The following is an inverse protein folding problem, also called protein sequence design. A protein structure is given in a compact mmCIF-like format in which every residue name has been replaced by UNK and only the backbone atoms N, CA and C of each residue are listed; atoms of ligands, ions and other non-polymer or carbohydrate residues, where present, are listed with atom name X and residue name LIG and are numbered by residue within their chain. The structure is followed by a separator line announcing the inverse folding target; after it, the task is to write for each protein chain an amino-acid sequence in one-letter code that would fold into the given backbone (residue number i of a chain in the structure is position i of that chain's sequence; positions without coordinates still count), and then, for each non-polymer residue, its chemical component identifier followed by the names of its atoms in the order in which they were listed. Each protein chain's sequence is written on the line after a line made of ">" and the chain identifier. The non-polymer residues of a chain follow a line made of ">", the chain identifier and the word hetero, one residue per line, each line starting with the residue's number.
data_IF_547760125929
#
_entry.id   IF_547760125929
#
_cell.length_a   1.000
_cell.length_b   1.000
_cell.length_c   1.000
_cell.angle_alpha   90.00
_cell.angle_beta   90.00
_cell.angle_gamma   90.00
#
_symmetry.space_group_name_H-M   'P 1'
#
loop_
_entity.id
_entity.type
_entity.pdbx_description
1 polymer ?
#
# COMPACT_ATOMS: atom_id res chain seq x y z
N UNK A 1 -4.26 -19.04 8.18
CA UNK A 1 -5.18 -18.37 9.31
C UNK A 1 -6.42 -19.30 9.91
N UNK A 2 -5.52 -19.98 10.66
CA UNK A 2 -6.98 -20.80 11.66
C UNK A 2 -6.31 -21.60 12.68
N UNK A 3 -4.89 -21.02 13.58
CA UNK A 3 -4.73 -21.64 14.12
C UNK A 3 -4.23 -20.46 15.44
N UNK A 4 -3.31 -19.48 14.50
CA UNK A 4 -3.05 -18.13 15.58
C UNK A 4 -3.93 -17.66 15.99
N UNK A 5 -5.08 -17.02 15.58
CA UNK A 5 -6.18 -16.46 16.28
C UNK A 5 -6.50 -17.12 17.43
N UNK A 6 -7.19 -18.27 17.13
CA UNK A 6 -7.99 -18.87 18.49
C UNK A 6 -7.04 -19.06 19.34
N UNK A 7 -5.64 -18.93 19.20
CA UNK A 7 -4.71 -19.16 20.45
C UNK A 7 -4.52 -18.20 20.81
N UNK A 8 -4.03 -16.76 20.40
CA UNK A 8 -4.29 -15.67 20.72
C UNK A 8 -5.61 -15.38 21.83
N UNK A 9 -6.96 -15.94 21.28
CA UNK A 9 -7.92 -15.50 22.69
C UNK A 9 -8.17 -16.30 23.51
N UNK A 10 -7.85 -17.51 23.13
CA UNK A 10 -8.32 -18.66 24.20
C UNK A 10 -7.46 -18.28 25.49
N UNK A 11 -8.85 -18.45 26.71
CA UNK A 11 -7.92 -17.82 28.01
C UNK A 11 -7.33 -18.94 28.65
N UNK A 12 -7.27 -20.46 27.87
CA UNK A 12 -6.50 -21.19 28.69
C UNK A 12 -5.12 -21.32 28.22
N UNK A 13 -5.01 -20.33 26.98
CA UNK A 13 -3.35 -20.11 26.29
C UNK A 13 -3.15 -18.99 26.71
N UNK A 14 -2.63 -18.18 25.43
CA UNK A 14 -2.36 -16.71 25.38
C UNK A 14 -3.39 -15.40 25.97
N UNK A 15 -4.30 -15.99 26.15
CA UNK A 15 -5.58 -14.93 26.67
C UNK A 15 -5.51 -13.76 26.85
N UNK A 16 -5.40 -13.31 25.13
CA UNK A 16 -5.37 -11.71 25.31
C UNK A 16 -6.83 -11.11 24.51
N UNK A 17 -7.68 -11.97 24.69
CA UNK A 17 -9.10 -11.19 24.26
C UNK A 17 -9.21 -10.66 23.40
N UNK A 18 -9.95 -9.44 23.84
CA UNK A 18 -10.16 -7.80 22.77
C UNK A 18 -8.58 -7.63 22.22
N UNK A 19 -7.96 -7.82 22.91
CA UNK A 19 -6.26 -6.80 23.22
C UNK A 19 -5.55 -7.74 21.78
N UNK A 20 -6.40 -8.82 21.04
CA UNK A 20 -5.95 -9.11 19.61
C UNK A 20 -5.79 -8.14 18.60
N UNK A 21 -7.12 -7.19 19.02
CA UNK A 21 -7.47 -6.10 17.95
C UNK A 21 -5.95 -5.08 18.12
N UNK A 22 -5.27 -4.65 18.91
CA UNK A 22 -4.19 -3.90 19.04
C UNK A 22 -2.73 -4.75 18.14
N UNK A 23 -3.36 -5.80 17.90
CA UNK A 23 -1.83 -6.67 17.08
C UNK A 23 -1.90 -5.98 15.90
N UNK A 24 -3.25 -6.66 15.49
CA UNK A 24 -3.46 -6.38 13.81
C UNK A 24 -3.75 -4.90 13.66
N UNK A 25 -3.79 -3.96 14.74
CA UNK A 25 -4.27 -2.48 14.65
C UNK A 25 -2.95 -2.30 13.87
N UNK A 26 -2.09 -2.15 15.00
CA UNK A 26 -0.21 -2.30 14.91
C UNK A 26 0.24 -2.61 13.18
N UNK A 27 0.26 -4.27 13.24
CA UNK A 27 0.43 -4.47 11.49
C UNK A 27 -0.38 -3.80 10.69
N UNK A 28 -1.70 -3.63 10.98
CA UNK A 28 -2.29 -2.47 9.76
C UNK A 28 -1.84 -0.80 9.20
N UNK A 29 -1.39 -0.37 11.14
CA UNK A 29 -0.97 0.52 10.65
C UNK A 29 0.68 0.87 10.31
N UNK A 30 1.40 -0.14 10.18
CA UNK A 30 2.74 0.03 9.54
C UNK A 30 2.53 -0.13 7.75
N UNK A 31 1.68 -1.36 7.84
CA UNK A 31 1.17 -1.10 6.52
C UNK A 31 0.58 -0.07 5.69
N UNK A 32 -0.05 0.76 6.37
CA UNK A 32 -0.64 1.69 5.81
C UNK A 32 -0.11 3.12 5.73
N UNK A 33 1.14 2.94 6.69
CA UNK A 33 2.42 3.87 6.42
C UNK A 33 3.34 3.80 5.29
N UNK A 34 3.49 2.42 5.09
CA UNK A 34 4.69 1.71 3.96
C UNK A 34 3.18 2.12 2.07
N UNK A 35 2.44 1.67 2.65
CA UNK A 35 1.41 2.26 1.03
C UNK A 35 1.55 3.60 0.82
N UNK A 36 1.46 4.24 1.93
CA UNK A 36 1.63 5.80 1.98
C UNK A 36 2.79 6.14 1.58
N UNK A 37 4.25 5.89 2.08
CA UNK A 37 5.40 6.48 1.09
C UNK A 37 5.60 5.66 -0.16
N UNK A 38 5.53 4.47 -0.20
CA UNK A 38 5.64 4.04 -1.25
C UNK A 38 5.29 3.61 -2.33
N UNK A 39 3.89 3.36 -2.40
CA UNK A 39 2.45 3.10 -2.79
C UNK A 39 2.32 4.37 -4.01
N UNK A 40 2.63 4.55 -5.38
CA UNK A 40 2.66 5.62 -5.92
C UNK A 40 0.79 5.65 -6.68
N UNK A 41 0.11 6.93 -7.07
CA UNK A 41 -1.15 6.88 -7.76
C UNK A 41 -0.48 6.56 -9.16
N UNK A 42 -1.43 5.32 -9.41
CA UNK A 42 -1.48 4.55 -10.74
C UNK A 42 -2.80 4.97 -11.83
N UNK A 43 -3.92 4.97 -10.75
CA UNK A 43 -5.41 4.71 -11.34
C UNK A 43 -5.71 5.91 -12.68
N UNK A 44 -6.07 5.47 -13.90
CA UNK A 44 -6.48 6.13 -14.79
C UNK A 44 -5.68 6.76 -15.75
N UNK A 45 -3.96 5.64 -15.49
CA UNK A 45 -3.08 5.63 -16.08
C UNK A 45 -2.89 4.88 -16.84
N UNK A 46 -1.96 5.42 -18.18
CA UNK A 46 -1.73 3.83 -19.07
C UNK A 46 -0.38 3.33 -18.95
N UNK A 47 -0.08 1.77 -18.93
CA UNK A 47 1.18 1.46 -18.81
C UNK A 47 2.23 2.26 -18.60
N UNK A 48 2.40 2.89 -20.09
CA UNK A 48 3.46 3.56 -20.92
C UNK A 48 3.75 5.17 -20.11
N UNK A 49 2.61 5.39 -20.02
CA UNK A 49 2.56 6.84 -18.89
C UNK A 49 3.23 6.27 -17.41
N UNK A 50 3.15 5.64 -16.73
CA UNK A 50 3.61 4.92 -15.88
C UNK A 50 4.80 4.88 -16.09
N UNK A 51 5.43 4.04 -17.03
CA UNK A 51 6.84 3.92 -16.98
C UNK A 51 7.67 5.36 -17.84
N UNK A 52 7.32 5.81 -18.60
CA UNK A 52 7.75 7.21 -18.11
C UNK A 52 7.67 8.02 -16.91
N UNK A 53 6.66 8.26 -15.97
CA UNK A 53 7.00 8.37 -14.79
C UNK A 53 8.07 7.92 -13.90
N UNK A 54 8.37 6.58 -14.06
CA UNK A 54 9.30 6.02 -13.45
C UNK A 54 10.84 6.42 -14.05
N UNK A 55 10.97 6.89 -15.53
CA UNK A 55 12.46 7.27 -16.40
C UNK A 55 12.64 8.69 -15.86
N UNK A 56 11.65 9.47 -15.43
CA UNK A 56 11.86 10.77 -15.19
C UNK A 56 11.82 11.19 -13.59
N UNK A 57 11.74 9.82 -13.08
CA UNK A 57 12.02 9.79 -11.53
C UNK A 57 11.34 11.12 -10.76
N UNK A 58 10.22 10.68 -11.28
CA UNK A 58 9.03 11.82 -10.68
C UNK A 58 8.79 11.15 -9.30
N UNK A 59 9.01 11.94 -8.29
CA UNK A 59 8.48 11.40 -7.02
C UNK A 59 6.79 11.02 -6.76
N UNK A 60 6.91 9.90 -6.21
CA UNK A 60 5.22 8.97 -6.46
C UNK A 60 4.61 9.73 -5.66
N UNK A 61 4.45 10.55 -5.31
CA UNK A 61 3.66 11.56 -4.42
C UNK A 61 2.83 12.81 -5.66
N UNK A 62 3.79 13.10 -6.39
CA UNK A 62 3.70 13.79 -7.47
C UNK A 62 2.80 13.19 -8.66
N UNK A 63 2.48 11.97 -8.78
CA UNK A 63 2.28 11.12 -10.03
C UNK A 63 0.50 11.98 -10.19
N UNK A 64 -0.31 11.98 -9.03
CA UNK A 64 -1.41 12.53 -9.12
C UNK A 64 -1.93 13.76 -10.02
N UNK A 65 -0.83 14.95 -10.14
CA UNK A 65 -1.02 15.84 -10.37
C UNK A 65 0.43 16.47 -11.77
N UNK A 66 0.84 15.13 -12.02
CA UNK A 66 1.47 14.97 -13.28
C UNK A 66 0.98 14.76 -14.24
N UNK A 67 1.08 16.14 -15.56
CA UNK A 67 0.15 15.42 -17.11
C UNK A 67 1.51 14.61 -17.76
N UNK A 68 1.69 14.02 -18.22
CA UNK A 68 2.67 12.83 -19.09
C UNK A 68 1.76 13.34 -20.63
N UNK A 69 2.61 14.08 -21.39
CA UNK A 69 2.12 13.64 -22.93
C UNK A 69 3.14 13.01 -23.27
N UNK A 70 1.93 11.31 -23.73
CA UNK A 70 2.38 10.00 -24.37
C UNK A 70 1.95 10.15 -25.78
N UNK A 71 1.24 11.13 -26.17
CA UNK A 71 0.24 11.14 -27.81
C UNK A 71 1.91 11.72 -28.89
N UNK A 72 2.61 12.39 -28.56
CA UNK A 72 3.06 12.99 -29.72
C UNK A 72 4.55 12.23 -30.14
N UNK A 73 4.98 10.94 -29.54
CA UNK A 73 6.15 10.73 -30.22
C UNK A 73 5.71 9.49 -31.11
N UNK A 74 4.09 9.07 -31.71
CA UNK A 74 3.48 8.29 -32.61
C UNK A 74 2.94 8.59 -33.48
N UNK A 75 3.07 9.80 -33.67
CA UNK A 75 2.78 10.39 -35.09
C UNK A 75 3.69 10.83 -36.53
#
# INVERSE_FOLDING_TARGET
>A
MGFATPYMVNPDEANMGGYVGFVFAGFCAIACIWAFFCVPETAGRTSAEIDKLWADEIPVRKWKGYTTRVEEEIA
#
